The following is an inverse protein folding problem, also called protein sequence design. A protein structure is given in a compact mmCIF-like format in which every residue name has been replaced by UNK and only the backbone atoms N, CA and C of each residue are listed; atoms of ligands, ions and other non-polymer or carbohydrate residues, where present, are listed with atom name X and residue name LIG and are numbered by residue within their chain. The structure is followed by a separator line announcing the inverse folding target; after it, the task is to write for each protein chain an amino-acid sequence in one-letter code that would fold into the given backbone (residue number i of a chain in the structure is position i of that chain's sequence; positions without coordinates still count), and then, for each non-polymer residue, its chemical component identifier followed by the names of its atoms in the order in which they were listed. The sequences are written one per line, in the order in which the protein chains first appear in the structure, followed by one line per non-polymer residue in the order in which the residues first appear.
data_IF_485175484021
#
_entry.id   IF_485175484021
#
_cell.length_a   1.000
_cell.length_b   1.000
_cell.length_c   1.000
_cell.angle_alpha   90.00
_cell.angle_beta   90.00
_cell.angle_gamma   90.00
#
_symmetry.space_group_name_H-M   'P 1'
#
loop_
_entity.id
_entity.type
_entity.pdbx_description
1 polymer ?
#
# COMPACT_ATOMS: atom_id res chain seq x y z
N UNK A 1 64.21 -50.63 -42.65
CA UNK A 1 64.87 -50.12 -40.56
C UNK A 1 63.65 -48.88 -40.73
N UNK A 2 62.79 -48.72 -39.66
CA UNK A 2 61.95 -47.66 -39.08
C UNK A 2 60.89 -46.86 -39.36
N UNK A 3 59.54 -47.31 -39.39
CA UNK A 3 58.31 -46.88 -39.29
C UNK A 3 58.15 -45.49 -38.32
N UNK A 4 57.52 -44.88 -38.71
CA UNK A 4 57.14 -43.58 -38.16
C UNK A 4 55.27 -43.74 -37.95
N UNK A 5 55.15 -43.76 -37.32
CA UNK A 5 53.87 -43.38 -36.37
C UNK A 5 53.00 -42.04 -36.39
N UNK A 6 52.58 -41.04 -36.71
CA UNK A 6 52.06 -39.65 -36.12
C UNK A 6 50.60 -39.76 -35.99
N UNK A 7 50.18 -39.50 -34.99
CA UNK A 7 48.89 -39.78 -34.15
C UNK A 7 47.97 -38.62 -34.95
N UNK A 8 46.87 -38.33 -35.05
CA UNK A 8 45.87 -37.64 -34.90
C UNK A 8 45.03 -37.10 -34.16
N UNK A 9 45.72 -36.21 -33.34
CA UNK A 9 44.63 -35.38 -32.57
C UNK A 9 43.26 -35.00 -32.89
N UNK A 10 42.17 -35.86 -32.27
CA UNK A 10 40.94 -35.24 -32.40
C UNK A 10 40.89 -34.05 -31.26
N UNK A 11 40.43 -32.92 -31.58
CA UNK A 11 40.53 -31.78 -30.26
C UNK A 11 38.61 -31.66 -30.32
N UNK A 12 38.69 -32.12 -29.05
CA UNK A 12 36.95 -32.53 -28.97
C UNK A 12 36.41 -30.77 -28.11
N UNK A 13 35.78 -29.77 -29.35
CA UNK A 13 35.58 -28.33 -28.93
C UNK A 13 34.31 -28.41 -28.29
N UNK A 14 34.45 -28.74 -26.33
CA UNK A 14 33.26 -28.13 -25.47
C UNK A 14 32.36 -26.90 -25.55
N UNK A 15 31.76 -27.09 -26.57
CA UNK A 15 30.83 -25.74 -26.60
C UNK A 15 29.99 -25.13 -25.07
N UNK A 16 30.61 -24.55 -24.39
CA UNK A 16 29.80 -24.11 -23.30
C UNK A 16 28.97 -22.87 -23.24
N UNK A 17 27.65 -23.41 -23.48
CA UNK A 17 26.35 -22.57 -23.50
C UNK A 17 26.06 -22.26 -22.33
N UNK A 18 26.20 -21.09 -22.45
CA UNK A 18 26.10 -20.15 -21.27
C UNK A 18 24.47 -19.73 -21.39
N UNK A 19 23.71 -20.40 -20.48
CA UNK A 19 22.50 -19.88 -20.05
C UNK A 19 22.75 -18.27 -19.78
N UNK A 20 22.13 -17.25 -20.25
CA UNK A 20 21.84 -16.33 -19.36
C UNK A 20 20.57 -16.62 -18.69
N UNK A 21 20.44 -16.54 -18.14
CA UNK A 21 19.93 -16.93 -16.76
C UNK A 21 19.52 -15.10 -16.60
N UNK A 22 18.52 -14.86 -17.47
CA UNK A 22 17.48 -13.59 -17.32
C UNK A 22 16.92 -13.55 -15.86
N UNK A 23 17.58 -12.80 -14.53
CA UNK A 23 17.04 -12.82 -13.75
C UNK A 23 15.82 -11.95 -13.51
N UNK A 24 14.37 -12.72 -13.31
CA UNK A 24 13.45 -12.46 -13.16
C UNK A 24 13.39 -11.45 -11.56
N UNK A 25 13.42 -10.27 -12.24
CA UNK A 25 13.25 -9.68 -11.07
C UNK A 25 12.32 -9.59 -9.67
N UNK A 26 12.41 -9.85 -8.71
CA UNK A 26 11.80 -9.98 -7.36
C UNK A 26 10.04 -9.45 -8.03
N UNK A 27 9.45 -10.68 -7.57
CA UNK A 27 7.62 -10.18 -7.71
C UNK A 27 7.40 -9.55 -7.37
N UNK A 28 5.86 -9.01 -7.49
CA UNK A 28 5.21 -7.54 -6.80
C UNK A 28 5.29 -8.06 -5.45
N UNK A 29 4.29 -9.21 -5.34
CA UNK A 29 4.18 -9.67 -3.97
C UNK A 29 5.37 -9.87 -3.42
N UNK A 30 6.16 -10.80 -3.74
CA UNK A 30 7.45 -10.50 -2.95
C UNK A 30 7.63 -9.59 -2.22
N UNK A 31 8.32 -8.24 -3.20
CA UNK A 31 8.44 -7.40 -2.58
C UNK A 31 7.06 -6.66 -1.37
N UNK A 32 6.19 -6.81 -1.80
CA UNK A 32 5.38 -6.23 -0.84
C UNK A 32 5.44 -6.95 0.59
N UNK A 33 5.66 -8.13 0.39
CA UNK A 33 5.78 -8.91 1.92
C UNK A 33 7.29 -8.55 2.21
N UNK A 34 7.99 -8.36 1.72
CA UNK A 34 9.41 -8.01 2.28
C UNK A 34 9.47 -6.51 3.32
N UNK A 35 8.51 -5.42 2.39
CA UNK A 35 7.60 -4.41 2.83
C UNK A 35 7.42 -4.59 4.19
N UNK A 36 6.04 -5.36 4.24
CA UNK A 36 5.53 -5.84 5.27
C UNK A 36 6.42 -6.13 6.46
N UNK A 37 6.99 -7.21 6.48
CA UNK A 37 8.66 -7.81 7.10
C UNK A 37 9.69 -6.80 7.82
N UNK A 38 10.14 -6.19 7.12
CA UNK A 38 10.99 -5.50 7.52
C UNK A 38 11.25 -3.68 7.50
N UNK A 39 9.65 -3.53 7.45
CA UNK A 39 9.63 -1.78 7.61
C UNK A 39 8.65 -1.93 8.93
N UNK A 40 9.33 -1.72 10.47
CA UNK A 40 8.68 -1.44 11.53
C UNK A 40 8.37 -0.02 11.34
N UNK A 41 9.00 1.10 11.31
CA UNK A 41 8.40 2.68 10.93
C UNK A 41 8.85 2.87 9.84
N UNK A 42 7.83 3.95 8.88
CA UNK A 42 8.31 4.66 7.94
C UNK A 42 7.60 5.90 7.85
N UNK A 43 7.94 6.84 7.42
CA UNK A 43 7.85 8.11 6.73
C UNK A 43 7.75 8.43 5.28
N UNK A 44 6.55 9.37 4.83
CA UNK A 44 6.58 9.18 3.52
C UNK A 44 5.46 10.91 2.85
N UNK A 45 5.26 11.27 1.84
CA UNK A 45 4.52 11.75 1.19
C UNK A 45 3.18 11.28 0.38
N UNK A 46 2.21 11.70 0.32
CA UNK A 46 1.25 10.58 -0.32
C UNK A 46 0.50 12.05 -0.97
N UNK A 47 0.10 11.77 -2.33
CA UNK A 47 -1.43 12.53 -3.29
C UNK A 47 -2.75 11.18 -3.34
N UNK A 48 -3.20 11.68 -2.98
CA UNK A 48 -4.70 10.87 -2.77
C UNK A 48 -5.90 11.26 -4.19
N UNK A 49 -5.91 10.62 -4.88
CA UNK A 49 -7.29 11.15 -5.88
C UNK A 49 -8.36 10.20 -6.19
N UNK A 50 -9.71 10.63 -5.89
CA UNK A 50 -10.89 9.36 -5.69
C UNK A 50 -11.23 10.06 -7.17
N UNK A 51 -11.83 9.41 -7.75
CA UNK A 51 -11.95 9.15 -9.20
C UNK A 51 -13.57 8.46 -9.66
N UNK A 52 -13.77 8.56 -10.65
CA UNK A 52 -15.53 7.99 -10.77
C UNK A 52 -15.46 8.05 -12.25
N UNK A 53 -16.26 6.70 -12.83
CA UNK A 53 -16.56 6.95 -14.20
C UNK A 53 -17.65 8.68 -14.61
N UNK A 54 -17.35 9.15 -15.98
CA UNK A 54 -18.04 9.99 -16.44
C UNK A 54 -19.75 9.67 -16.40
N UNK A 55 -19.96 10.54 -15.88
CA UNK A 55 -21.85 10.58 -15.78
C UNK A 55 -22.37 10.96 -17.68
N UNK A 56 -23.35 10.30 -17.72
CA UNK A 56 -23.86 10.42 -19.21
C UNK A 56 -23.82 12.17 -19.52
N UNK A 57 -23.95 12.90 -18.78
CA UNK A 57 -23.89 14.61 -18.96
C UNK A 57 -22.54 14.86 -19.33
N UNK A 58 -21.58 14.25 -19.18
CA UNK A 58 -20.31 14.49 -19.17
C UNK A 58 -19.40 13.80 -20.35
N UNK A 59 -18.29 14.44 -21.06
CA UNK A 59 -17.40 13.80 -22.12
C UNK A 59 -17.31 12.54 -21.61
N UNK A 60 -17.54 11.41 -22.34
CA UNK A 60 -16.89 9.55 -22.34
C UNK A 60 -15.89 9.39 -22.65
N UNK A 61 -15.19 10.43 -23.53
CA UNK A 61 -13.72 10.32 -24.15
C UNK A 61 -12.74 10.43 -23.20
N UNK A 62 -12.72 10.92 -22.02
CA UNK A 62 -12.13 11.29 -20.80
C UNK A 62 -11.52 10.50 -19.68
N UNK A 63 -11.77 8.53 -19.75
CA UNK A 63 -11.88 7.84 -18.92
C UNK A 63 -12.31 8.23 -17.38
N UNK A 64 -11.44 7.46 -16.90
CA UNK A 64 -11.84 8.48 -15.32
C UNK A 64 -11.58 9.87 -14.40
N UNK A 65 -13.00 10.32 -14.10
CA UNK A 65 -12.80 11.62 -13.69
C UNK A 65 -12.40 11.43 -12.50
N UNK A 66 -11.01 13.18 -12.03
CA UNK A 66 -10.98 13.26 -10.57
C UNK A 66 -11.93 14.02 -9.92
N UNK A 67 -12.30 13.52 -9.35
CA UNK A 67 -13.57 14.27 -8.42
C UNK A 67 -13.24 15.05 -7.11
N UNK A 68 -11.85 14.86 -6.45
CA UNK A 68 -11.36 14.97 -5.67
C UNK A 68 -10.04 14.24 -5.28
N UNK A 69 -8.81 15.93 -4.88
CA UNK A 69 -7.37 14.95 -4.74
C UNK A 69 -7.24 15.80 -3.44
N UNK A 70 -6.91 15.11 -2.54
CA UNK A 70 -5.91 15.29 -1.47
C UNK A 70 -4.43 14.89 -1.25
N UNK A 71 -3.74 15.90 -0.36
CA UNK A 71 -2.18 15.56 -0.14
C UNK A 71 -1.77 16.42 0.99
N UNK A 72 -0.48 14.83 1.44
CA UNK A 72 -0.16 15.30 2.54
C UNK A 72 1.42 14.33 3.41
N UNK A 73 1.32 14.07 4.19
CA UNK A 73 2.39 13.05 5.10
C UNK A 73 1.84 11.94 5.46
N UNK A 74 2.40 11.04 5.43
CA UNK A 74 2.55 9.87 6.72
C UNK A 74 3.23 9.23 7.18
N UNK A 75 3.37 8.68 8.55
CA UNK A 75 3.95 8.25 9.34
C UNK A 75 3.20 7.08 9.59
N UNK A 76 4.06 6.07 9.87
CA UNK A 76 3.70 4.77 10.40
C UNK A 76 4.84 4.15 11.86
N UNK A 77 4.05 3.37 12.31
CA UNK A 77 4.89 2.26 13.42
C UNK A 77 3.97 1.00 13.61
N UNK A 78 4.59 -0.08 13.06
CA UNK A 78 3.77 -1.15 13.49
C UNK A 78 4.46 -1.66 14.72
N UNK A 79 3.08 -2.07 15.27
CA UNK A 79 1.53 -2.41 15.18
C UNK A 79 0.94 -1.74 15.29
N UNK A 80 -0.25 -1.49 14.36
CA UNK A 80 -0.85 -0.56 14.74
C UNK A 80 -0.86 1.02 15.07
N UNK A 81 0.02 1.54 14.52
CA UNK A 81 -0.01 2.71 14.97
C UNK A 81 0.41 3.69 13.38
N UNK A 82 0.04 4.96 13.44
CA UNK A 82 -0.02 5.79 11.92
C UNK A 82 -0.72 6.88 12.04
N UNK A 83 -0.16 8.10 11.26
CA UNK A 83 -0.79 9.32 10.62
C UNK A 83 -1.03 9.21 10.05
N UNK A 84 -2.01 9.78 9.37
CA UNK A 84 -2.28 10.30 7.56
C UNK A 84 -2.61 11.90 8.05
N UNK A 85 -1.55 12.34 7.35
CA UNK A 85 -1.77 14.19 7.72
C UNK A 85 -1.87 14.74 6.46
N UNK A 86 -3.11 14.90 5.97
CA UNK A 86 -3.75 15.81 5.02
C UNK A 86 -3.59 16.89 4.93
N UNK A 87 -2.85 17.59 4.22
CA UNK A 87 -2.56 19.14 4.32
C UNK A 87 -2.87 20.38 3.78
N UNK A 88 -3.82 19.27 1.95
CA UNK A 88 -4.17 20.34 1.27
C UNK A 88 -5.59 19.39 0.62
N UNK A 89 -6.96 19.98 0.67
CA UNK A 89 -6.69 21.92 0.19
C UNK A 89 -7.31 21.43 1.61
N UNK A 90 -7.80 20.94 2.48
CA UNK A 90 -8.21 21.44 3.90
C UNK A 90 -7.41 20.40 5.01
N UNK A 91 -6.93 20.84 6.24
CA UNK A 91 -6.29 20.10 6.91
C UNK A 91 -7.01 19.37 8.34
N UNK A 92 -6.53 17.69 7.85
CA UNK A 92 -7.07 16.89 8.39
C UNK A 92 -6.16 15.48 8.80
N UNK A 93 -6.12 15.38 9.98
CA UNK A 93 -5.24 14.09 10.61
C UNK A 93 -6.24 12.99 10.67
N UNK A 94 -5.46 11.90 10.78
CA UNK A 94 -6.15 10.65 10.79
C UNK A 94 -4.77 10.07 11.80
N UNK A 95 -5.30 9.82 12.83
CA UNK A 95 -4.45 8.94 13.89
C UNK A 95 -4.68 7.75 14.12
N UNK A 96 -4.13 6.44 14.52
CA UNK A 96 -4.01 5.45 15.19
C UNK A 96 -2.73 5.53 16.42
N UNK A 97 -3.44 5.50 17.55
CA UNK A 97 -2.35 5.07 18.46
C UNK A 97 -2.34 4.03 19.32
N UNK A 98 -2.65 3.05 18.92
CA UNK A 98 -2.50 1.37 18.62
C UNK A 98 -3.85 1.01 20.18
N UNK A 99 -4.60 1.91 20.06
CA UNK A 99 -6.11 1.45 20.75
C UNK A 99 -7.27 2.01 20.13
N UNK A 100 -6.98 3.03 19.33
CA UNK A 100 -8.32 4.18 19.01
C UNK A 100 -7.87 4.61 17.53
N UNK A 101 -8.86 4.74 16.55
CA UNK A 101 -8.40 6.04 15.49
C UNK A 101 -9.10 6.95 15.84
N UNK A 102 -8.75 8.53 15.84
CA UNK A 102 -8.49 9.74 16.03
C UNK A 102 -8.67 10.47 14.64
N UNK A 103 -10.22 11.09 14.19
CA UNK A 103 -9.84 11.94 13.44
C UNK A 103 -9.91 13.60 13.72
N UNK A 104 -9.26 14.22 13.65
CA UNK A 104 -9.16 15.81 13.77
C UNK A 104 -9.71 16.14 12.06
N UNK A 105 -10.27 17.15 12.54
CA UNK A 105 -10.49 18.00 11.64
C UNK A 105 -10.36 19.38 11.59
N UNK A 106 -9.44 20.13 11.28
CA UNK A 106 -9.07 21.81 11.87
C UNK A 106 -9.87 22.70 11.54
N UNK A 107 -10.98 22.56 10.19
CA UNK A 107 -11.57 24.03 9.63
C UNK A 107 -12.72 23.31 10.71
N UNK A 108 -13.38 22.58 11.09
CA UNK A 108 -14.63 22.20 12.14
C UNK A 108 -13.86 22.34 13.58
N UNK A 109 -12.87 22.69 13.72
CA UNK A 109 -12.14 22.46 15.66
C UNK A 109 -12.71 20.90 15.82
N UNK A 110 -12.79 19.97 15.26
CA UNK A 110 -13.52 18.81 15.78
C UNK A 110 -12.42 17.50 16.09
N UNK A 111 -12.55 16.52 17.07
CA UNK A 111 -11.44 15.22 17.22
C UNK A 111 -13.12 14.03 17.17
N UNK A 112 -12.94 13.33 16.71
CA UNK A 112 -13.49 12.64 16.65
C UNK A 112 -12.94 11.34 16.90
N UNK A 113 -13.30 10.42 18.29
CA UNK A 113 -12.22 9.37 18.38
C UNK A 113 -13.42 7.93 18.50
N UNK A 114 -12.72 6.63 17.99
CA UNK A 114 -13.19 5.45 17.29
C UNK A 114 -12.24 4.28 17.90
N UNK A 115 -13.01 3.53 18.48
CA UNK A 115 -12.26 2.22 19.08
C UNK A 115 -11.38 1.70 17.30
N UNK A 116 -10.25 1.17 17.53
CA UNK A 116 -9.28 0.81 16.18
C UNK A 116 -9.89 -0.20 15.55
N UNK A 117 -10.88 -1.45 15.86
CA UNK A 117 -11.55 -3.03 15.58
C UNK A 117 -12.07 -2.12 14.03
N UNK A 118 -13.70 -1.37 14.41
CA UNK A 118 -14.07 -1.54 12.86
C UNK A 118 -13.34 -0.33 12.06
N UNK A 119 -12.99 0.79 12.94
CA UNK A 119 -12.25 1.83 11.93
C UNK A 119 -11.21 1.79 10.83
N UNK A 120 -10.14 0.40 11.28
CA UNK A 120 -8.89 0.40 10.73
C UNK A 120 -9.59 -0.50 9.37
N UNK A 121 -10.33 -0.85 9.65
CA UNK A 121 -10.56 -1.52 8.49
C UNK A 121 -11.02 -0.75 6.26
N UNK A 122 -11.30 0.23 7.34
CA UNK A 122 -12.26 1.43 6.09
C UNK A 122 -10.74 2.35 5.53
N UNK A 123 -9.89 2.31 5.89
CA UNK A 123 -9.10 3.46 5.69
C UNK A 123 -7.27 2.63 4.70
N UNK A 124 -7.46 3.66 3.40
CA UNK A 124 -6.10 3.17 2.34
C UNK A 124 -5.01 2.93 3.43
N UNK A 125 -4.12 3.67 4.57
CA UNK A 125 -3.60 3.80 5.14
C UNK A 125 -3.22 2.49 6.07
N UNK A 126 -4.72 1.84 6.60
CA UNK A 126 -4.59 0.87 7.34
C UNK A 126 -4.16 -0.76 6.84
N UNK A 127 -4.40 -0.86 5.84
CA UNK A 127 -4.23 -1.74 4.82
C UNK A 127 -2.77 -1.88 4.54
N UNK A 128 -1.88 -0.33 4.31
CA UNK A 128 -0.81 -0.53 3.89
C UNK A 128 0.44 -0.59 5.43
N UNK A 129 -0.49 -0.31 6.80
CA UNK A 129 0.53 0.01 7.82
C UNK A 129 0.07 -0.48 8.87
N UNK A 130 -1.16 -1.30 8.92
CA UNK A 130 -1.80 -1.82 10.54
C UNK A 130 -1.74 -2.71 10.75
N UNK A 131 -1.27 -3.92 9.65
CA UNK A 131 -1.17 -5.12 9.63
C UNK A 131 0.47 -5.45 9.87
N UNK A 132 0.90 -6.99 10.36
CA UNK A 132 1.92 -7.21 10.34
C UNK A 132 2.04 -8.90 9.72
N UNK A 133 0.67 -9.60 9.66
CA UNK A 133 0.51 -10.73 8.92
C UNK A 133 -0.53 -10.23 8.01
N UNK A 134 -0.05 -9.87 6.94
CA UNK A 134 -0.87 -9.77 5.30
C UNK A 134 -1.45 -10.90 4.95
N UNK A 135 -0.75 -12.09 4.98
CA UNK A 135 -0.46 -13.16 4.11
C UNK A 135 -1.67 -14.20 5.27
N UNK A 136 -2.14 -13.94 6.25
CA UNK A 136 -3.54 -14.32 7.02
C UNK A 136 -4.80 -13.74 6.37
N UNK A 137 -4.82 -12.49 6.03
CA UNK A 137 -5.83 -11.90 6.05
C UNK A 137 -6.50 -11.57 4.47
N UNK A 138 -4.95 -11.59 3.60
CA UNK A 138 -5.10 -11.74 2.35
C UNK A 138 -4.63 -12.67 1.39
N UNK A 139 -5.02 -13.20 0.28
CA UNK A 139 -4.37 -13.65 -0.76
C UNK A 139 -3.73 -12.34 -1.82
N UNK A 140 -2.11 -12.47 -2.05
CA UNK A 140 -1.89 -11.77 -2.65
C UNK A 140 -1.65 -12.38 -4.34
N UNK A 141 -2.45 -11.66 -5.52
CA UNK A 141 -2.36 -12.27 -6.17
C UNK A 141 -1.62 -11.48 -7.54
N UNK A 142 -0.81 -11.61 -8.58
CA UNK A 142 0.31 -10.70 -8.94
C UNK A 142 -0.99 -10.00 -10.35
N UNK A 143 -0.94 -8.99 -10.40
CA UNK A 143 -1.45 -8.57 -11.34
C UNK A 143 -0.36 -7.67 -12.22
N UNK A 144 -1.14 -7.04 -13.26
CA UNK A 144 -0.25 -6.31 -14.58
C UNK A 144 0.73 -5.56 -14.06
N UNK A 145 1.96 -5.36 -14.52
CA UNK A 145 3.04 -4.51 -14.24
C UNK A 145 2.35 -3.19 -15.38
N UNK A 146 2.66 -2.47 -14.55
CA UNK A 146 1.50 -0.87 -15.31
C UNK A 146 2.40 0.34 -14.74
N UNK A 147 2.69 1.31 -15.47
CA UNK A 147 3.21 2.42 -14.62
C UNK A 147 4.91 2.20 -14.17
N UNK A 148 5.69 1.20 -14.35
CA UNK A 148 7.12 1.03 -13.83
C UNK A 148 6.44 0.18 -12.40
N UNK A 149 5.64 0.11 -12.11
CA UNK A 149 4.91 -1.09 -10.91
C UNK A 149 4.96 -2.15 -11.19
N UNK A 150 5.52 -3.29 -10.36
CA UNK A 150 4.33 -4.44 -10.14
C UNK A 150 3.26 -4.61 -9.15
N UNK A 151 2.09 -4.66 -10.12
CA UNK A 151 1.02 -4.66 -9.10
C UNK A 151 0.48 -5.82 -8.23
N UNK A 152 -0.21 -5.97 -6.89
CA UNK A 152 -0.26 -6.86 -6.78
C UNK A 152 -1.88 -6.65 -5.71
N UNK A 153 -3.09 -7.62 -6.22
CA UNK A 153 -4.43 -7.73 -6.06
C UNK A 153 -4.38 -7.84 -4.18
N UNK A 154 -4.53 -7.60 -3.21
CA UNK A 154 -5.21 -7.76 -2.16
C UNK A 154 -6.37 -8.77 -1.94
N UNK A 155 -6.64 -9.91 -2.04
CA UNK A 155 -7.92 -10.91 -2.29
C UNK A 155 -8.73 -11.24 -0.63
N UNK A 156 -9.37 -10.71 -0.23
CA UNK A 156 -9.36 -10.81 1.29
C UNK A 156 -9.57 -12.27 1.56
N UNK A 157 -9.20 -12.80 2.34
CA UNK A 157 -9.25 -14.42 2.78
C UNK A 157 -10.55 -14.22 3.38
N UNK A 158 -11.99 -15.37 3.09
CA UNK A 158 -12.99 -15.52 4.39
C UNK A 158 -12.23 -16.05 5.83
N UNK A 159 -12.80 -15.15 6.66
CA UNK A 159 -12.34 -14.98 8.01
C UNK A 159 -13.71 -15.84 8.24
N UNK A 160 -13.21 -17.47 8.88
CA UNK A 160 -14.14 -18.34 9.59
C UNK A 160 -15.21 -17.46 10.87
N UNK A 161 -16.19 -17.40 10.66
CA UNK A 161 -17.37 -16.85 11.93
C UNK A 161 -17.91 -15.48 11.96
N UNK A 162 -16.89 -14.61 10.73
CA UNK A 162 -17.95 -13.62 10.55
C UNK A 162 -19.07 -13.48 10.03
N UNK A 163 -20.46 -13.19 10.85
CA UNK A 163 -21.72 -13.22 10.17
C UNK A 163 -22.31 -12.49 9.15
N UNK A 164 -20.95 -11.45 8.83
CA UNK A 164 -20.67 -10.40 7.68
C UNK A 164 -19.38 -10.41 6.90
N UNK A 165 -19.41 -11.28 6.08
CA UNK A 165 -18.63 -11.82 5.49
C UNK A 165 -17.94 -10.37 4.54
N UNK A 166 -16.29 -10.05 4.96
CA UNK A 166 -15.70 -8.84 4.59
C UNK A 166 -16.70 -7.29 4.56
N UNK A 167 -16.42 -6.82 5.80
CA UNK A 167 -17.30 -5.40 6.41
C UNK A 167 -15.92 -4.09 5.04
N UNK A 168 -15.15 -5.04 4.35
CA UNK A 168 -14.88 -3.93 3.45
C UNK A 168 -15.50 -2.65 2.64
N UNK A 169 -15.15 -1.54 2.59
CA UNK A 169 -16.21 -1.17 1.56
C UNK A 169 -15.92 -1.00 0.18
N UNK A 170 -14.82 -1.94 -0.24
CA UNK A 170 -13.74 -2.17 -1.46
C UNK A 170 -14.23 -3.23 -1.87
N UNK A 171 -14.18 -3.31 -3.12
CA UNK A 171 -14.64 -4.96 -4.25
C UNK A 171 -12.98 -5.57 -4.42
N UNK A 172 -12.10 -4.31 -4.82
CA UNK A 172 -10.86 -4.46 -5.39
C UNK A 172 -9.82 -3.61 -4.43
N UNK A 173 -9.03 -4.07 -4.16
CA UNK A 173 -7.25 -3.49 -3.66
C UNK A 173 -6.26 -4.05 -4.04
N UNK A 174 -5.34 -3.08 -4.66
CA UNK A 174 -4.23 -3.29 -5.19
C UNK A 174 -2.88 -2.47 -5.04
N UNK A 175 -1.84 -3.37 -4.74
CA UNK A 175 -0.85 -2.02 -4.07
C UNK A 175 0.48 -2.35 -5.55
N UNK A 176 0.87 -1.02 -6.13
CA UNK A 176 1.91 -0.88 -7.19
C UNK A 176 2.92 -0.98 -6.14
N UNK A 177 4.10 -2.24 -6.34
CA UNK A 177 5.28 -2.22 -5.99
C UNK A 177 6.70 -1.74 -6.99
N UNK A 178 7.60 -1.14 -6.61
CA UNK A 178 8.81 -0.68 -7.63
C UNK A 178 9.75 -0.70 -6.74
N UNK A 179 11.14 -1.54 -6.87
CA UNK A 179 12.31 -1.27 -6.35
C UNK A 179 11.86 -1.87 -4.68
N UNK A 180 11.36 -2.50 -4.53
CA UNK A 180 10.85 -3.11 -2.92
C UNK A 180 9.98 -1.66 -2.06
N UNK A 181 9.55 -1.21 -2.33
CA UNK A 181 8.72 -0.39 -1.58
C UNK A 181 7.28 0.25 -1.93
N UNK A 182 6.18 0.08 -1.80
CA UNK A 182 4.80 0.74 -2.21
C UNK A 182 4.92 1.97 -3.15
N UNK A 183 4.68 2.29 -4.42
CA UNK A 183 4.66 3.36 -5.02
C UNK A 183 3.06 3.71 -5.25
N UNK A 184 2.10 3.13 -5.58
CA UNK A 184 0.80 3.32 -5.65
C UNK A 184 0.02 2.05 -4.58
N UNK A 185 -1.20 2.88 -4.09
CA UNK A 185 -2.48 1.79 -4.17
C UNK A 185 -3.40 2.36 -4.66
N UNK A 186 -4.26 0.71 -5.31
CA UNK A 186 -5.86 1.19 -5.73
C UNK A 186 -6.67 0.67 -5.17
N UNK A 187 -8.05 1.17 -4.37
CA UNK A 187 -9.10 0.72 -3.74
C UNK A 187 -10.51 0.92 -5.36
N UNK A 188 -11.24 0.21 -5.20
CA UNK A 188 -12.60 0.09 -6.00
C UNK A 188 -13.65 -0.53 -5.55
N UNK A 189 -14.55 0.46 -5.11
CA UNK A 189 -15.26 0.65 -3.97
C UNK A 189 -16.78 -0.47 -5.24
N UNK A 190 -17.72 -0.55 -4.58
CA UNK A 190 -19.09 -1.74 -5.57
C UNK A 190 -19.66 -0.89 -6.28
N UNK A 191 -19.71 0.70 -6.72
CA UNK A 191 -20.27 1.62 -7.58
C UNK A 191 -19.67 2.11 -8.41
N UNK A 192 -18.06 1.60 -8.64
CA UNK A 192 -16.84 1.60 -9.64
C UNK A 192 -16.17 3.02 -9.37
N UNK A 193 -16.63 3.60 -7.88
CA UNK A 193 -15.71 4.87 -7.85
C UNK A 193 -14.20 4.55 -7.29
N UNK A 194 -12.76 4.62 -7.67
CA UNK A 194 -11.71 4.74 -7.51
C UNK A 194 -10.88 5.74 -6.70
N UNK A 195 -10.36 4.83 -5.26
CA UNK A 195 -9.22 5.67 -4.67
C UNK A 195 -7.86 5.17 -4.94
N UNK A 196 -7.06 6.42 -5.66
CA UNK A 196 -5.65 5.87 -5.98
C UNK A 196 -4.81 6.78 -5.30
N UNK A 197 -4.23 6.59 -4.46
CA UNK A 197 -3.03 7.05 -3.33
C UNK A 197 -1.52 6.47 -4.27
N UNK A 198 -1.14 7.31 -4.84
CA UNK A 198 0.41 7.60 -4.86
C UNK A 198 1.30 8.04 -3.38
N UNK A 199 2.10 7.14 -3.66
CA UNK A 199 3.38 7.23 -2.24
C UNK A 199 4.45 7.83 -3.06
N UNK A 200 5.58 8.91 -2.16
CA UNK A 200 6.36 9.47 -2.98
C UNK A 200 7.44 9.44 -1.17
N UNK A 201 9.07 9.92 -1.42
CA UNK A 201 9.57 10.19 -0.36
C UNK A 201 9.67 9.15 0.45
N UNK A 202 9.65 7.92 0.60
CA UNK A 202 9.38 6.77 1.54
C UNK A 202 10.67 6.87 2.33
N UNK A 203 10.81 6.71 3.51
CA UNK A 203 12.17 6.67 4.25
C UNK A 203 11.67 5.53 5.52
N UNK A 204 12.16 4.56 5.52
CA UNK A 204 11.94 3.43 6.33
C UNK A 204 12.83 2.95 7.22
N UNK A 205 12.37 2.37 8.50
CA UNK A 205 13.31 2.34 9.83
C UNK A 205 13.61 3.90 10.74
N UNK A 206 13.20 4.73 10.47
CA UNK A 206 13.13 5.78 10.81
C UNK A 206 12.69 6.17 12.63
N UNK A 207 13.64 6.86 13.31
CA UNK A 207 13.71 6.62 14.83
C UNK A 207 12.42 7.71 15.04
N UNK A 208 11.11 7.20 15.68
CA UNK A 208 10.18 8.30 15.92
C UNK A 208 10.13 8.26 17.49
N UNK A 209 9.83 9.53 17.94
CA UNK A 209 9.74 9.43 19.52
C UNK A 209 8.54 8.73 19.93
N UNK A 210 8.29 8.29 21.16
CA UNK A 210 7.15 7.51 22.20
C UNK A 210 5.70 8.53 21.66
N UNK A 211 5.74 9.62 21.92
CA UNK A 211 4.90 10.41 21.88
C UNK A 211 4.39 11.09 20.31
N UNK A 212 4.87 10.10 19.44
CA UNK A 212 4.74 10.79 18.05
C UNK A 212 3.55 10.31 17.75
N UNK A 213 2.72 9.37 18.27
CA UNK A 213 1.21 9.05 17.98
C UNK A 213 0.00 9.33 18.85
N UNK A 214 0.33 10.34 19.89
CA UNK A 214 -0.18 10.77 21.10
C UNK A 214 -1.05 12.01 20.73
N UNK A 215 -2.48 12.74 20.66
CA UNK A 215 -3.10 13.40 20.28
C UNK A 215 -3.69 13.73 21.44
N UNK A 216 -3.80 15.35 21.83
CA UNK A 216 -4.84 16.20 22.66
C UNK A 216 -5.42 17.06 21.75
N UNK A 217 -6.31 16.84 21.83
CA UNK A 217 -7.82 18.28 21.19
C UNK A 217 -7.02 19.41 21.51
N UNK A 218 -6.56 20.27 20.69
CA UNK A 218 -6.62 21.69 20.90
C UNK A 218 -7.72 22.38 22.26
N UNK A 219 -7.42 23.42 22.93
CA UNK A 219 -8.32 24.47 23.86
C UNK A 219 -9.54 24.59 22.97
N UNK A 220 -10.76 24.49 23.16
CA UNK A 220 -11.91 24.85 22.09
C UNK A 220 -12.19 23.99 21.79
N UNK A 221 -11.67 22.66 21.24
CA UNK A 221 -11.94 21.71 20.45
C UNK A 221 -13.41 20.95 21.04
N UNK A 222 -14.22 20.70 19.66
CA UNK A 222 -15.34 20.02 20.30
C UNK A 222 -14.77 18.49 19.84
N UNK A 223 -15.30 17.25 21.11
CA UNK A 223 -14.67 16.07 21.19
C UNK A 223 -16.13 15.00 21.12
N UNK A 224 -16.15 14.52 20.23
CA UNK A 224 -17.07 13.33 19.57
C UNK A 224 -16.42 11.96 20.37
N UNK A 225 -16.87 11.15 20.69
CA UNK A 225 -16.81 9.61 21.09
C UNK A 225 -17.41 9.15 20.64
N UNK A 226 -17.45 7.97 19.63
CA UNK A 226 -18.05 7.11 18.80
C UNK A 226 -17.86 5.60 19.68
N UNK A 227 -19.26 4.81 19.76
CA UNK A 227 -19.06 3.58 20.44
C UNK A 227 -19.43 2.45 19.77
#
# INVERSE_FOLDING_TARGET
MRRFFSIAALGLTILLSSSLTLAEGESGSEQFRQFVRNSKTAEGEFVQQQLRAPKASEPQDKGLKVVRQTQGRFVFQRPGRFIWDTQKPYEQKLIADGKQLIMWDKDLNQATFRPAGQALASTPAAILFGETSLDQHFDLVEGEDRLGMKWVALVPKKIPNTKNGNDLPYTKISVGMANGLPKALELIDGLGSVVLVTLDKIQLNVNLPNNRFTFVPPAGAEVLRLN
#
